data_IF_978591718115
#
_entry.id   IF_978591718115
#
_cell.length_a   1.000
_cell.length_b   1.000
_cell.length_c   1.000
_cell.angle_alpha   90.00
_cell.angle_beta   90.00
_cell.angle_gamma   90.00
#
_symmetry.space_group_name_H-M   'P 1'
#
loop_
_entity.id
_entity.type
_entity.pdbx_description
1 polymer ?
#
# COMPACT_ATOMS: atom_id res chain seq x y z
N UNK A 1 24.25 -35.62 -30.03
CA UNK A 1 23.89 -34.79 -30.15
C UNK A 1 22.59 -34.56 -29.25
N UNK A 2 22.86 -33.61 -28.21
CA UNK A 2 21.67 -33.14 -27.16
C UNK A 2 20.93 -32.00 -27.57
N UNK A 3 19.81 -32.12 -27.73
CA UNK A 3 18.52 -30.99 -28.14
C UNK A 3 19.00 -30.00 -26.87
N UNK A 4 18.38 -28.86 -28.15
CA UNK A 4 19.09 -27.72 -26.81
C UNK A 4 17.56 -27.61 -26.36
N UNK A 5 17.28 -27.43 -24.74
CA UNK A 5 16.10 -27.31 -23.70
C UNK A 5 16.03 -26.19 -24.47
N UNK A 6 14.18 -25.72 -24.67
CA UNK A 6 13.88 -23.91 -25.07
C UNK A 6 14.04 -23.45 -23.97
N UNK A 7 14.60 -22.71 -24.19
CA UNK A 7 14.76 -21.29 -23.36
C UNK A 7 13.74 -20.91 -23.12
N UNK A 8 13.19 -20.70 -21.65
CA UNK A 8 11.95 -19.92 -20.88
C UNK A 8 11.67 -18.20 -21.95
N UNK A 9 12.52 -18.25 -22.11
CA UNK A 9 12.11 -16.78 -23.40
C UNK A 9 11.84 -17.25 -24.81
N UNK A 10 10.25 -16.63 -25.01
CA UNK A 10 9.80 -16.39 -26.00
C UNK A 10 8.24 -16.77 -25.89
N UNK A 11 7.38 -17.13 -24.76
CA UNK A 11 5.81 -17.12 -24.78
C UNK A 11 5.30 -15.87 -24.79
N UNK A 12 4.56 -15.88 -25.68
CA UNK A 12 3.67 -14.61 -25.90
C UNK A 12 2.97 -13.97 -24.58
N UNK A 13 3.57 -12.77 -24.39
CA UNK A 13 3.00 -12.23 -22.86
C UNK A 13 1.47 -11.80 -23.46
N UNK A 14 0.37 -12.54 -22.36
CA UNK A 14 -0.84 -11.67 -22.78
C UNK A 14 -1.04 -10.76 -22.40
N UNK A 15 -1.51 -9.68 -22.39
CA UNK A 15 -1.88 -8.14 -22.23
C UNK A 15 -2.98 -8.59 -20.89
N UNK A 16 -2.16 -7.41 -20.04
CA UNK A 16 -3.58 -7.32 -19.19
C UNK A 16 -4.53 -5.86 -19.19
N UNK A 17 -5.39 -6.04 -19.70
CA UNK A 17 -6.62 -5.38 -20.01
C UNK A 17 -7.20 -4.32 -19.01
N UNK A 18 -7.49 -5.06 -17.85
CA UNK A 18 -8.30 -4.65 -16.40
C UNK A 18 -7.45 -5.62 -15.42
N UNK A 19 -8.18 -4.73 -14.38
CA UNK A 19 -8.35 -5.21 -12.69
C UNK A 19 -9.79 -5.49 -12.80
N UNK A 20 -10.06 -6.84 -12.14
CA UNK A 20 -10.84 -7.34 -10.97
C UNK A 20 -10.77 -7.43 -9.72
N UNK A 21 -11.70 -7.68 -8.70
CA UNK A 21 -11.45 -8.18 -7.80
C UNK A 21 -10.71 -9.02 -7.43
N UNK A 22 -10.62 -10.07 -8.11
CA UNK A 22 -9.83 -11.16 -7.77
C UNK A 22 -8.09 -10.98 -7.93
N UNK A 23 -8.30 -10.08 -9.45
CA UNK A 23 -6.60 -9.11 -10.02
C UNK A 23 -6.02 -8.57 -8.55
N UNK A 24 -7.23 -7.60 -8.25
CA UNK A 24 -6.69 -6.37 -7.18
C UNK A 24 -5.95 -7.91 -5.65
N UNK A 25 -7.49 -8.73 -5.18
CA UNK A 25 -6.99 -9.32 -3.81
C UNK A 25 -5.81 -9.76 -4.28
N UNK A 26 -5.28 -10.54 -5.60
CA UNK A 26 -3.72 -11.22 -5.71
C UNK A 26 -3.05 -10.05 -5.59
N UNK A 27 -2.93 -9.06 -6.20
CA UNK A 27 -1.77 -7.77 -6.40
C UNK A 27 -1.63 -7.28 -4.78
N UNK A 28 -2.78 -7.19 -4.19
CA UNK A 28 -2.34 -6.64 -2.87
C UNK A 28 -1.48 -7.62 -1.87
N UNK A 29 -2.38 -8.70 -1.90
CA UNK A 29 -1.33 -10.14 -0.79
C UNK A 29 0.18 -9.69 -1.36
N UNK A 30 0.34 -9.77 -2.65
CA UNK A 30 1.62 -10.23 -2.82
C UNK A 30 2.57 -8.18 -2.67
N UNK A 31 2.05 -7.53 -3.13
CA UNK A 31 2.28 -6.17 -2.37
C UNK A 31 2.70 -5.90 -0.90
N UNK A 32 1.90 -6.65 -0.22
CA UNK A 32 1.66 -6.58 1.11
C UNK A 32 3.02 -7.72 1.83
N UNK A 33 3.20 -8.42 1.44
CA UNK A 33 4.47 -9.75 1.55
C UNK A 33 5.53 -9.27 0.90
N UNK A 34 5.79 -8.62 0.44
CA UNK A 34 6.92 -7.90 -0.63
C UNK A 34 7.22 -6.90 0.74
N UNK A 35 6.37 -6.12 1.25
CA UNK A 35 6.47 -4.94 2.29
C UNK A 35 7.02 -5.60 3.78
N UNK A 36 6.91 -6.69 3.50
CA UNK A 36 7.27 -7.16 4.84
C UNK A 36 8.94 -7.92 4.72
N UNK A 37 9.19 -8.28 3.90
CA UNK A 37 10.42 -9.03 3.57
C UNK A 37 11.21 -7.33 3.53
N UNK A 38 10.99 -6.43 3.14
CA UNK A 38 11.40 -5.11 3.77
C UNK A 38 11.91 -4.12 4.69
N UNK A 39 10.45 -4.99 5.43
CA UNK A 39 10.32 -4.78 7.21
C UNK A 39 11.56 -3.90 7.91
N UNK A 40 12.76 -4.93 8.30
CA UNK A 40 13.76 -4.32 8.66
C UNK A 40 14.56 -3.84 7.58
N UNK A 41 14.67 -3.51 6.42
CA UNK A 41 15.42 -2.26 6.03
C UNK A 41 14.64 -0.62 5.98
N UNK A 42 13.17 -1.38 5.96
CA UNK A 42 12.32 0.29 6.50
C UNK A 42 12.64 0.67 8.01
N UNK A 43 13.17 -0.74 8.92
CA UNK A 43 12.70 -0.13 10.35
C UNK A 43 14.64 0.00 10.35
N UNK A 44 15.42 0.09 9.55
CA UNK A 44 17.01 0.47 9.79
C UNK A 44 16.89 2.02 9.53
N UNK A 45 16.52 2.37 8.30
CA UNK A 45 16.49 3.89 7.46
C UNK A 45 15.34 4.17 7.98
N UNK A 46 14.80 4.36 9.15
CA UNK A 46 13.75 5.35 10.04
C UNK A 46 14.37 6.56 10.41
N UNK A 47 14.84 7.27 9.79
CA UNK A 47 15.37 8.58 10.98
C UNK A 47 14.69 9.60 11.10
N UNK A 48 13.24 9.70 10.28
CA UNK A 48 12.23 10.91 10.72
C UNK A 48 10.95 10.38 10.39
N UNK A 49 10.13 10.95 10.71
CA UNK A 49 10.46 12.50 11.69
C UNK A 49 10.48 11.74 13.11
N UNK A 50 10.58 10.71 13.24
CA UNK A 50 11.13 10.08 14.81
C UNK A 50 11.96 9.30 14.24
N UNK A 51 13.06 8.91 14.97
CA UNK A 51 14.01 7.82 14.56
C UNK A 51 14.15 6.48 15.88
N UNK A 52 12.69 6.24 15.88
CA UNK A 52 12.17 4.41 16.86
C UNK A 52 12.66 3.62 15.73
N UNK A 53 12.57 3.85 14.90
CA UNK A 53 13.05 2.11 14.07
C UNK A 53 11.91 1.61 14.07
N UNK A 54 10.53 1.69 13.40
CA UNK A 54 9.18 1.36 13.91
C UNK A 54 8.54 1.00 12.57
N UNK A 55 8.79 2.03 11.59
CA UNK A 55 8.19 2.30 10.42
C UNK A 55 7.94 1.20 9.61
N UNK A 56 8.53 0.04 9.76
CA UNK A 56 8.62 -1.50 8.80
C UNK A 56 7.86 -2.16 9.48
N UNK A 57 7.69 -2.45 10.49
CA UNK A 57 6.92 -2.97 11.69
C UNK A 57 5.77 -2.45 11.70
N UNK A 58 5.23 -1.40 11.88
CA UNK A 58 3.76 -0.75 11.63
C UNK A 58 3.53 -0.44 10.46
N UNK A 59 3.92 -0.65 9.49
CA UNK A 59 3.23 -0.58 8.28
C UNK A 59 3.03 -2.03 7.63
N UNK A 60 4.05 -3.39 7.99
CA UNK A 60 3.86 -4.49 8.09
C UNK A 60 2.69 -5.30 8.86
N UNK A 61 2.32 -4.83 10.21
CA UNK A 61 1.18 -5.39 10.59
C UNK A 61 0.20 -4.56 10.46
N UNK A 62 -0.27 -3.28 9.83
CA UNK A 62 -1.24 -2.67 9.17
C UNK A 62 -1.37 -3.47 7.77
N UNK A 63 -0.75 -3.92 6.82
CA UNK A 63 -0.97 -4.61 5.61
C UNK A 63 -1.44 -5.97 5.65
N UNK A 64 -0.62 -6.74 6.78
CA UNK A 64 -1.10 -7.90 7.38
C UNK A 64 -2.66 -7.86 7.70
N UNK A 65 -2.75 -7.41 8.74
CA UNK A 65 -4.20 -6.65 8.30
C UNK A 65 -5.30 -6.96 7.71
N UNK A 66 -5.07 -5.99 6.83
CA UNK A 66 -5.79 -5.74 5.26
C UNK A 66 -5.56 -7.25 4.43
N UNK A 67 -4.47 -7.74 4.56
CA UNK A 67 -4.21 -9.26 3.57
C UNK A 67 -5.02 -10.43 4.54
N UNK A 68 -5.26 -10.78 6.18
CA UNK A 68 -6.05 -11.55 6.36
C UNK A 68 -7.86 -10.91 6.72
N UNK A 69 -8.14 -9.77 6.18
CA UNK A 69 -9.21 -9.60 5.78
C UNK A 69 -9.18 -9.94 3.91
N UNK A 70 -8.99 -9.76 3.38
CA UNK A 70 -8.75 -10.13 1.78
C UNK A 70 -8.64 -11.39 1.97
N UNK A 71 -8.43 -12.13 2.56
CA UNK A 71 -8.00 -13.77 2.38
C UNK A 71 -9.45 -14.19 2.16
N UNK A 72 -10.57 -13.96 2.83
CA UNK A 72 -12.02 -14.57 2.46
C UNK A 72 -12.74 -13.87 1.81
N UNK A 73 -12.15 -12.89 1.11
CA UNK A 73 -13.06 -12.12 0.37
C UNK A 73 -13.13 -12.59 -1.29
N UNK A 74 -14.44 -13.45 -1.73
CA UNK A 74 -14.37 -14.03 -2.94
C UNK A 74 -15.04 -13.20 -4.04
N UNK A 75 -15.54 -12.18 -3.94
CA UNK A 75 -15.82 -10.45 -4.93
C UNK A 75 -15.07 -10.86 -6.51
N UNK A 76 -15.68 -10.28 -7.41
CA UNK A 76 -15.31 -10.35 -8.81
C UNK A 76 -15.04 -8.51 -8.88
N UNK A 77 -15.79 -8.01 -7.94
CA UNK A 77 -16.07 -6.37 -8.13
C UNK A 77 -14.80 -5.98 -6.85
N UNK A 78 -14.11 -5.24 -8.37
CA UNK A 78 -13.29 -4.50 -7.90
C UNK A 78 -13.54 -3.21 -6.46
N UNK A 79 -14.32 -2.61 -6.59
CA UNK A 79 -14.76 -1.73 -5.73
C UNK A 79 -14.93 -1.91 -4.54
N UNK A 80 -15.73 -3.77 -4.65
CA UNK A 80 -15.80 -3.97 -3.00
C UNK A 80 -14.79 -4.76 -2.48
N UNK A 81 -13.81 -5.31 -2.91
CA UNK A 81 -12.62 -5.57 -2.30
C UNK A 81 -12.08 -4.73 -2.26
N UNK A 82 -11.61 -3.55 -3.02
CA UNK A 82 -10.88 -2.33 -2.59
C UNK A 82 -11.32 -1.85 -0.96
N UNK A 83 -13.05 -1.54 -1.42
CA UNK A 83 -13.66 -0.88 0.16
C UNK A 83 -13.09 -1.76 1.18
N UNK A 84 -12.94 -3.38 1.18
CA UNK A 84 -12.91 -4.61 2.25
C UNK A 84 -11.14 -3.92 2.59
N UNK A 85 -10.29 -3.69 1.63
CA UNK A 85 -8.99 -3.13 2.03
C UNK A 85 -8.88 -1.72 2.58
N UNK A 86 -9.58 -0.87 2.30
CA UNK A 86 -9.62 0.53 2.70
C UNK A 86 -10.48 0.37 4.45
N UNK A 87 -11.23 -0.34 4.30
CA UNK A 87 -11.71 -0.42 6.05
C UNK A 87 -10.98 -1.56 6.90
N UNK A 88 -10.75 -2.38 6.11
CA UNK A 88 -9.87 -3.08 7.14
C UNK A 88 -8.32 -2.37 7.19
N UNK A 89 -8.28 -0.98 6.39
CA UNK A 89 -6.95 -0.34 6.81
C UNK A 89 -6.17 0.15 7.65
N UNK A 90 -7.71 1.36 7.90
CA UNK A 90 -8.02 2.57 8.77
C UNK A 90 -8.46 1.59 9.95
N UNK A 91 -8.81 0.07 10.43
CA UNK A 91 -9.20 0.25 11.51
C UNK A 91 -8.12 -1.25 12.42
N UNK A 92 -7.17 -0.86 11.61
CA UNK A 92 -5.84 -2.02 11.92
C UNK A 92 -4.71 -1.06 12.17
N UNK A 93 -4.53 0.40 11.49
CA UNK A 93 -3.62 1.31 11.06
C UNK A 93 -2.71 1.34 12.85
N UNK A 94 -1.47 0.78 12.42
CA UNK A 94 -0.07 1.12 13.29
C UNK A 94 0.53 2.39 13.35
N UNK A 95 0.72 2.81 13.84
CA UNK A 95 1.68 4.54 13.69
C UNK A 95 1.52 5.37 13.00
N UNK A 96 2.33 5.82 12.48
CA UNK A 96 2.07 7.10 11.28
C UNK A 96 2.36 6.66 9.99
N UNK A 97 2.99 5.56 9.49
CA UNK A 97 3.35 4.72 8.36
C UNK A 97 1.75 4.21 8.16
N UNK A 98 1.45 2.97 9.01
CA UNK A 98 0.00 2.51 8.50
C UNK A 98 -0.74 3.66 8.35
N UNK A 99 -1.22 4.24 9.56
CA UNK A 99 -2.07 5.64 8.91
C UNK A 99 -1.97 5.98 7.54
N UNK A 100 -1.17 6.56 7.01
CA UNK A 100 -0.55 7.48 6.38
C UNK A 100 -1.15 6.43 5.06
N UNK A 101 -0.39 4.98 5.11
CA UNK A 101 -1.02 4.10 4.09
C UNK A 101 -2.21 3.71 4.20
N UNK A 102 -3.37 3.46 4.93
CA UNK A 102 -4.58 3.23 5.38
C UNK A 102 -5.36 4.69 4.84
N UNK A 103 -4.65 5.56 4.89
CA UNK A 103 -5.77 7.10 4.11
C UNK A 103 -5.51 6.95 2.72
N UNK A 104 -4.20 6.58 2.27
CA UNK A 104 -4.23 6.45 1.03
C UNK A 104 -5.11 5.05 0.02
N UNK A 105 -4.91 4.53 1.06
CA UNK A 105 -5.67 3.63 0.27
C UNK A 105 -7.59 3.98 0.32
N UNK A 106 -7.72 4.49 1.28
CA UNK A 106 -9.23 5.05 1.47
C UNK A 106 -9.34 5.86 0.53
N UNK A 107 -8.70 7.09 0.42
CA UNK A 107 -9.02 7.79 -0.62
C UNK A 107 -8.95 7.31 -2.40
N UNK A 108 -8.39 6.47 -1.92
CA UNK A 108 -7.78 5.21 -3.52
C UNK A 108 -9.32 4.84 -3.70
N UNK A 109 -9.89 3.57 -2.74
CA UNK A 109 -11.11 2.93 -2.97
C UNK A 109 -12.17 3.86 -3.22
N UNK A 110 -12.16 5.25 -2.08
CA UNK A 110 -13.55 6.44 -2.07
C UNK A 110 -13.89 7.06 -3.84
N UNK A 111 -12.24 7.19 -4.85
CA UNK A 111 -12.82 7.34 -5.84
C UNK A 111 -13.23 6.55 -7.40
N UNK A 112 -13.17 5.06 -6.59
CA UNK A 112 -13.08 4.21 -8.04
C UNK A 112 -14.98 4.35 -8.09
N UNK A 113 -15.28 4.85 -7.07
CA UNK A 113 -17.37 4.23 -7.49
C UNK A 113 -17.66 2.69 -7.19
N UNK A 114 -18.81 2.75 -8.09
CA UNK A 114 -18.82 0.77 -7.83
C UNK A 114 -18.87 0.96 -9.18
N UNK A 115 -17.31 -0.61 -9.17
CA UNK A 115 -17.03 -0.46 -10.64
C UNK A 115 -16.93 -2.31 -10.45
N UNK A 116 -17.11 -3.33 -11.45
CA UNK A 116 -16.64 -4.44 -11.61
C UNK A 116 -15.14 -5.06 -11.51
N UNK A 117 -14.88 -3.71 -12.98
CA UNK A 117 -13.48 -3.69 -13.60
C UNK A 117 -12.90 -2.26 -13.67
N UNK A 118 -11.71 -2.23 -13.44
CA UNK A 118 -10.80 -0.82 -13.96
C UNK A 118 -9.67 -0.78 -14.63
N UNK A 119 -9.56 -0.28 -15.45
CA UNK A 119 -8.42 0.04 -16.19
C UNK A 119 -7.06 1.12 -15.67
N UNK A 120 -6.50 1.51 -16.59
CA UNK A 120 -5.55 2.68 -16.35
C UNK A 120 -6.20 3.52 -16.20
N UNK A 121 -6.87 4.58 -16.89
CA UNK A 121 -7.89 5.77 -16.38
C UNK A 121 -8.10 5.73 -15.05
N UNK A 122 -8.98 4.64 -14.60
CA UNK A 122 -10.11 4.30 -13.26
C UNK A 122 -8.20 4.72 -12.35
N UNK A 123 -7.53 3.63 -12.66
CA UNK A 123 -6.38 3.70 -11.56
C UNK A 123 -5.68 4.92 -11.13
N UNK A 124 -5.35 5.22 -12.48
CA UNK A 124 -4.53 6.83 -12.20
C UNK A 124 -5.57 7.59 -11.65
N UNK A 125 -7.08 7.93 -12.10
CA UNK A 125 -7.78 8.57 -10.93
C UNK A 125 -7.93 8.81 -9.11
N UNK A 126 -7.77 7.51 -9.42
CA UNK A 126 -7.84 6.46 -7.89
C UNK A 126 -6.69 7.22 -7.31
N UNK A 127 -5.42 6.78 -7.63
CA UNK A 127 -4.15 7.21 -7.37
C UNK A 127 -4.04 8.60 -7.11
N UNK A 128 -4.36 9.78 -8.24
CA UNK A 128 -4.95 11.14 -7.80
C UNK A 128 -5.87 11.65 -6.47
N UNK A 129 -6.68 11.11 -6.32
CA UNK A 129 -6.89 11.03 -5.19
C UNK A 129 -6.71 10.87 -3.90
N UNK A 130 -5.85 9.48 -3.76
CA UNK A 130 -5.24 8.86 -2.86
C UNK A 130 -4.01 10.05 -2.03
N UNK A 131 -3.53 10.14 -3.61
CA UNK A 131 -2.33 11.29 -3.38
C UNK A 131 -2.75 12.36 -2.68
N UNK A 132 -4.10 13.40 -2.84
CA UNK A 132 -4.47 14.50 -2.25
C UNK A 132 -4.78 14.15 -0.74
N UNK A 133 -5.51 12.95 -0.62
CA UNK A 133 -5.86 13.07 0.73
C UNK A 133 -4.70 12.79 2.17
N UNK A 134 -3.89 12.65 1.63
CA UNK A 134 -2.10 12.77 1.84
C UNK A 134 -2.28 13.60 2.83
N UNK A 135 -2.74 14.87 2.35
CA UNK A 135 -2.26 16.44 2.91
C UNK A 135 -3.30 16.76 4.15
N UNK A 136 -4.38 16.19 3.66
CA UNK A 136 -5.42 16.66 4.57
C UNK A 136 -5.40 15.97 6.15
N UNK A 137 -4.35 15.30 6.27
CA UNK A 137 -4.08 14.35 7.69
C UNK A 137 -2.97 14.88 8.40
N UNK A 138 -2.36 16.01 7.97
CA UNK A 138 -1.19 16.51 8.52
C UNK A 138 -1.33 18.06 8.80
N UNK A 139 -1.13 18.19 9.91
CA UNK A 139 -1.27 19.25 10.52
C UNK A 139 -0.09 20.48 9.95
N UNK A 140 0.81 19.64 9.86
CA UNK A 140 1.87 20.01 8.79
C UNK A 140 2.50 19.55 7.49
N UNK A 141 1.79 19.38 6.46
CA UNK A 141 2.57 18.29 5.80
C UNK A 141 3.45 19.24 4.80
N UNK A 142 5.26 18.68 5.72
CA UNK A 142 5.90 19.42 5.11
C UNK A 142 6.02 18.46 3.60
N UNK A 143 6.44 18.74 2.55
CA UNK A 143 6.32 18.15 1.10
C UNK A 143 7.23 16.68 1.18
N UNK A 144 7.77 16.56 2.01
CA UNK A 144 8.63 15.44 2.18
C UNK A 144 8.39 14.10 2.85
N UNK A 145 8.18 13.08 2.05
CA UNK A 145 7.87 12.00 3.00
C UNK A 145 6.92 11.04 1.53
N UNK A 146 6.47 10.27 1.81
CA UNK A 146 5.57 9.35 0.95
C UNK A 146 4.57 10.28 0.02
N UNK A 147 4.28 11.50 0.22
CA UNK A 147 3.50 12.45 -0.53
C UNK A 147 3.71 12.95 -1.48
N UNK A 148 5.33 13.11 -1.43
CA UNK A 148 5.85 13.28 -2.43
C UNK A 148 5.95 12.15 -3.87
N UNK A 149 6.48 10.96 -3.08
CA UNK A 149 6.37 9.50 -4.24
C UNK A 149 4.62 9.26 -4.36
N UNK A 150 3.78 9.53 -3.52
CA UNK A 150 2.61 9.40 -3.78
C UNK A 150 1.83 10.36 -4.78
N UNK A 151 2.40 11.90 -5.38
CA UNK A 151 2.15 12.55 -5.85
C UNK A 151 2.47 12.36 -7.52
N UNK A 152 4.06 11.92 -7.54
CA UNK A 152 4.67 11.62 -8.88
C UNK A 152 3.95 10.64 -9.39
N UNK A 153 3.90 9.30 -8.47
CA UNK A 153 3.00 8.36 -9.07
C UNK A 153 1.98 8.70 -9.98
N UNK A 154 1.17 9.67 -8.96
CA UNK A 154 -0.06 9.89 -9.47
C UNK A 154 -0.12 10.52 -11.23
N UNK A 155 0.70 11.68 -10.54
CA UNK A 155 1.09 12.21 -12.12
C UNK A 155 1.80 11.06 -13.37
N UNK A 156 2.84 10.47 -13.04
CA UNK A 156 3.31 9.07 -14.17
C UNK A 156 2.14 8.43 -14.80
N UNK A 157 1.39 8.16 -13.79
CA UNK A 157 -0.25 7.38 -14.10
C UNK A 157 -1.03 8.01 -14.97
N UNK A 158 -1.62 9.10 -14.80
CA UNK A 158 -2.47 10.36 -15.25
C UNK A 158 -1.59 10.36 -17.07
N UNK A 159 -0.47 10.29 -16.81
CA UNK A 159 0.30 10.92 -18.28
C UNK A 159 0.15 9.44 -19.42
N UNK A 160 0.48 8.15 -18.26
CA UNK A 160 0.92 6.88 -19.25
C UNK A 160 -0.92 6.25 -19.40
N UNK A 161 -1.71 7.05 -18.74
CA UNK A 161 -3.16 6.33 -18.51
C UNK A 161 -3.38 5.99 -20.05
N UNK A 162 -3.18 7.13 -21.33
CA UNK A 162 -4.08 7.19 -22.33
C UNK A 162 -3.29 5.77 -23.45
N UNK A 163 -2.00 6.38 -23.09
CA UNK A 163 -1.17 5.70 -24.07
C UNK A 163 -0.83 4.13 -23.99
N UNK A 164 -0.79 3.95 -22.70
CA UNK A 164 -0.20 1.97 -21.82
C UNK A 164 -1.60 1.43 -21.64
N UNK A 165 -2.59 0.98 -22.67
CA UNK A 165 -2.96 -0.17 -22.34
C UNK A 165 -3.41 -1.23 -22.09
N UNK A 166 -1.95 -1.85 -21.26
CA UNK A 166 -1.44 -3.03 -20.71
C UNK A 166 -1.13 -2.73 -19.83
N UNK A 167 -1.58 -2.83 -18.26
CA UNK A 167 -1.59 -2.57 -17.25
C UNK A 167 -0.14 -3.34 -16.64
N UNK A 168 0.33 -4.14 -17.08
CA UNK A 168 1.47 -4.43 -16.57
C UNK A 168 2.79 -3.65 -16.83
N UNK A 169 2.77 -3.36 -18.19
CA UNK A 169 3.88 -2.17 -18.52
C UNK A 169 3.46 -1.16 -18.14
N UNK A 170 2.14 -0.37 -18.19
CA UNK A 170 1.52 0.18 -17.23
C UNK A 170 2.27 0.66 -16.23
N UNK A 171 2.20 -0.46 -15.04
CA UNK A 171 2.58 -0.84 -13.76
C UNK A 171 4.08 -0.63 -13.50
N UNK A 172 4.92 -1.25 -14.91
CA UNK A 172 6.58 -1.36 -14.67
C UNK A 172 6.78 0.58 -14.88
N UNK A 173 6.03 1.00 -15.86
CA UNK A 173 6.57 2.60 -16.07
C UNK A 173 5.99 3.31 -14.80
N UNK A 174 4.85 3.03 -14.04
CA UNK A 174 4.86 3.73 -12.63
C UNK A 174 5.72 3.10 -11.48
N UNK A 175 6.10 1.99 -11.52
CA UNK A 175 7.32 1.37 -10.24
C UNK A 175 8.99 2.31 -11.08
N UNK A 176 9.10 2.36 -12.50
CA UNK A 176 10.38 3.34 -12.68
C UNK A 176 10.19 4.29 -12.00
N UNK A 177 8.85 4.63 -12.21
CA UNK A 177 8.72 6.88 -11.99
C UNK A 177 8.97 6.87 -10.12
N UNK A 178 7.93 6.21 -9.57
CA UNK A 178 8.30 5.41 -8.05
C UNK A 178 9.53 5.64 -7.48
N UNK A 179 10.58 4.82 -8.05
CA UNK A 179 11.45 4.67 -7.89
C UNK A 179 12.79 5.73 -8.08
N UNK A 180 12.03 6.75 -8.98
CA UNK A 180 13.17 7.98 -8.94
C UNK A 180 12.61 8.84 -8.53
N UNK A 181 11.84 8.82 -7.85
CA UNK A 181 11.06 10.21 -7.09
C UNK A 181 11.74 9.57 -5.23
N UNK A 182 11.96 8.22 -4.92
CA UNK A 182 12.06 7.37 -3.98
C UNK A 182 13.26 8.18 -3.51
N UNK A 183 14.45 7.68 -4.77
CA UNK A 183 15.57 8.36 -4.76
C UNK A 183 16.08 10.04 -4.32
N UNK A 184 14.96 10.95 -4.71
CA UNK A 184 15.01 12.44 -4.67
C UNK A 184 14.72 12.78 -3.26
N UNK A 185 14.13 11.30 -2.39
CA UNK A 185 13.78 11.94 -0.93
C UNK A 185 15.31 12.21 -0.16
N UNK A 186 16.19 11.61 -0.50
CA UNK A 186 17.19 11.36 0.15
C UNK A 186 17.96 12.82 0.08
N UNK A 187 17.75 14.24 -1.12
CA UNK A 187 18.07 14.85 -0.98
C UNK A 187 17.10 16.15 -0.23
N UNK A 188 16.19 15.55 0.18
CA UNK A 188 14.95 16.28 0.74
C UNK A 188 14.87 16.85 1.84
N UNK A 189 15.23 16.91 2.64
CA UNK A 189 15.67 16.93 4.16
C UNK A 189 17.30 16.36 4.59
N UNK A 190 17.53 17.55 5.30
CA UNK A 190 19.20 17.38 5.77
C UNK A 190 19.47 16.19 6.47
N UNK A 191 18.48 15.65 7.33
CA UNK A 191 18.68 14.50 8.39
C UNK A 191 18.42 12.91 7.07
N UNK A 192 17.88 12.99 6.06
CA UNK A 192 18.13 11.56 4.73
C UNK A 192 19.27 11.68 4.62
N UNK A 193 19.82 13.42 4.19
CA UNK A 193 21.05 13.49 3.38
C UNK A 193 22.06 12.97 4.15
N UNK A 194 22.21 13.82 5.02
CA UNK A 194 22.91 12.91 6.44
C UNK A 194 23.32 11.80 6.52
N UNK A 195 22.13 11.01 6.58
CA UNK A 195 22.19 9.25 7.06
C UNK A 195 22.41 8.89 5.84
N UNK A 196 22.25 9.45 4.49
CA UNK A 196 22.52 8.57 3.25
C UNK A 196 21.27 7.75 2.58
N UNK A 197 20.31 8.19 3.45
CA UNK A 197 19.12 6.98 3.03
C UNK A 197 17.50 7.82 2.50
N UNK A 198 16.68 7.38 2.30
CA UNK A 198 15.62 7.73 1.56
C UNK A 198 14.73 7.97 2.43
N UNK A 199 13.48 8.84 2.41
CA UNK A 199 12.53 8.43 3.33
C UNK A 199 11.85 7.11 3.10
N UNK A 200 11.43 6.25 4.68
CA UNK A 200 10.99 5.20 5.13
C UNK A 200 9.42 5.25 4.64
N UNK A 201 8.72 5.97 4.78
CA UNK A 201 7.62 5.73 4.83
C UNK A 201 7.16 5.88 3.10
N UNK A 202 8.26 6.48 2.20
CA UNK A 202 7.76 6.60 0.71
C UNK A 202 8.39 5.31 -0.04
N UNK A 203 9.57 4.67 0.95
CA UNK A 203 10.19 3.06 0.57
C UNK A 203 9.50 2.25 0.60
N UNK A 204 7.98 1.73 2.02
CA UNK A 204 7.41 1.07 2.10
C UNK A 204 6.16 1.52 0.59
N UNK A 205 5.72 2.61 0.46
CA UNK A 205 4.94 2.73 -0.60
C UNK A 205 5.17 2.30 -2.31
N UNK A 206 6.48 2.32 -2.07
CA UNK A 206 7.10 1.88 -3.20
C UNK A 206 7.74 0.58 -3.23
N UNK A 207 7.63 -0.29 -2.01
CA UNK A 207 8.40 -1.81 -2.10
C UNK A 207 6.76 -2.43 -2.07
N UNK A 208 5.76 -1.57 -1.54
CA UNK A 208 4.32 -2.09 -2.27
C UNK A 208 3.56 -2.28 -3.77
N UNK A 209 4.20 -1.53 -4.32
CA UNK A 209 3.86 -1.64 -5.97
C UNK A 209 5.40 -2.10 -6.86
N UNK A 210 6.24 -2.83 -6.13
CA UNK A 210 6.90 -3.25 -6.45
C UNK A 210 7.29 -5.01 -6.45
N UNK A 211 6.12 -5.24 -5.32
CA UNK A 211 5.40 -6.45 -4.72
C UNK A 211 4.57 -7.06 -5.70
N UNK A 212 3.74 -6.18 -6.21
CA UNK A 212 2.68 -6.09 -7.15
C UNK A 212 3.53 -6.13 -8.56
N UNK A 213 4.37 -5.96 -9.44
CA UNK A 213 4.89 -5.83 -10.58
C UNK A 213 5.85 -7.24 -10.25
N UNK A 214 6.32 -7.56 -9.35
CA UNK A 214 7.15 -9.34 -9.24
C UNK A 214 6.10 -10.07 -9.41
N UNK A 215 5.41 -10.16 -8.70
CA UNK A 215 4.04 -11.13 -9.24
C UNK A 215 3.33 -10.95 -10.31
N UNK A 216 3.52 -9.71 -11.04
CA UNK A 216 2.37 -9.86 -12.40
C UNK A 216 3.78 -10.42 -13.41
N UNK A 217 5.03 -10.42 -12.82
CA UNK A 217 6.70 -11.25 -13.49
C UNK A 217 6.42 -12.62 -13.24
N UNK A 218 5.59 -13.06 -12.37
CA UNK A 218 5.46 -14.81 -11.91
C UNK A 218 6.60 -14.89 -11.22
N UNK A 219 7.01 -14.18 -10.04
CA UNK A 219 7.78 -14.02 -8.85
C UNK A 219 6.68 -14.74 -8.08
N UNK A 220 6.83 -16.00 -7.50
CA UNK A 220 6.08 -16.16 -6.23
C UNK A 220 5.56 -15.54 -5.42
N UNK A 221 4.43 -15.47 -4.57
CA UNK A 221 4.25 -15.07 -3.58
C UNK A 221 5.26 -16.43 -2.15
N UNK A 222 4.80 -17.26 -2.77
CA UNK A 222 5.48 -18.24 -2.00
C UNK A 222 7.14 -18.32 -1.81
N UNK A 223 8.16 -17.95 -2.12
CA UNK A 223 9.21 -18.35 -1.77
C UNK A 223 9.52 -16.89 -0.52
N UNK A 224 8.31 -17.05 0.11
CA UNK A 224 8.30 -16.17 1.24
C UNK A 224 8.32 -16.98 2.60
N UNK A 225 9.46 -16.92 3.69
CA UNK A 225 9.77 -17.44 4.54
C UNK A 225 8.57 -16.96 5.54
N UNK A 226 8.28 -18.22 6.16
CA UNK A 226 7.64 -18.21 7.71
C UNK A 226 7.52 -16.53 8.19
N UNK A 227 7.37 -16.05 8.36
CA UNK A 227 7.41 -14.66 9.65
C UNK A 227 7.77 -15.78 10.88
N UNK A 228 9.00 -14.80 11.57
CA UNK A 228 8.91 -15.46 13.24
C UNK A 228 7.70 -14.89 14.20
N UNK A 229 7.20 -15.42 14.76
CA UNK A 229 5.67 -14.96 15.19
C UNK A 229 6.08 -13.47 15.53
N UNK A 230 5.76 -12.65 15.83
CA UNK A 230 5.46 -11.30 16.07
C UNK A 230 4.81 -11.25 17.38
N UNK A 231 5.92 -10.80 18.39
CA UNK A 231 5.42 -11.19 19.80
C UNK A 231 3.87 -10.74 19.82
N UNK A 232 2.84 -11.05 20.39
CA UNK A 232 1.48 -10.48 20.50
C UNK A 232 1.41 -9.53 22.06
N UNK A 233 1.57 -8.30 22.05
CA UNK A 233 1.02 -7.51 22.83
C UNK A 233 -0.45 -7.74 23.42
N UNK A 234 -0.46 -8.49 24.36
CA UNK A 234 -2.22 -8.33 24.70
C UNK A 234 -2.88 -7.20 24.91
N UNK A 235 -3.88 -7.32 24.41
CA UNK A 235 -4.84 -6.02 24.07
C UNK A 235 -6.01 -6.34 23.98
N UNK A 236 -7.13 -7.27 24.51
CA UNK A 236 -8.92 -6.97 24.45
C UNK A 236 -9.36 -7.46 22.92
N UNK A 237 -10.28 -8.70 23.23
CA UNK A 237 -11.37 -9.31 23.01
C UNK A 237 -12.29 -7.63 22.23
N UNK A 238 -12.46 -7.76 20.69
CA UNK A 238 -13.24 -7.04 20.48
C UNK A 238 -14.08 -7.79 19.76
N UNK A 239 -15.57 -7.71 20.12
CA UNK A 239 -16.83 -8.47 19.32
C UNK A 239 -16.85 -7.33 18.03
N UNK A 240 -17.48 -8.26 16.89
CA UNK A 240 -17.80 -7.65 15.52
C UNK A 240 -19.09 -6.55 15.76
N UNK A 241 -18.57 -5.40 15.06
CA UNK A 241 -19.73 -4.99 14.94
C UNK A 241 -20.70 -4.84 14.14
N UNK A 242 -21.21 -5.67 13.79
CA UNK A 242 -22.47 -6.40 13.07
C UNK A 242 -23.72 -6.42 14.04
N UNK A 243 -23.17 -6.29 15.21
CA UNK A 243 -24.30 -6.34 16.20
C UNK A 243 -24.21 -5.41 17.28
N UNK A 244 -23.59 -4.48 16.90
CA UNK A 244 -23.65 -3.24 17.82
C UNK A 244 -24.86 -1.85 17.43
N UNK A 245 -25.31 -2.11 16.11
CA UNK A 245 -26.11 -1.52 15.89
C UNK A 245 -28.25 -1.25 15.90
N UNK A 246 -28.46 -2.26 17.02
CA UNK A 246 -29.51 -2.53 17.54
C UNK A 246 -29.49 -2.69 19.06
N UNK A 247 -27.94 -2.02 19.85
CA UNK A 247 -28.24 -1.87 21.14
C UNK A 247 -27.49 -0.28 21.32
N UNK A 248 -28.46 0.26 21.70
CA UNK A 248 -28.96 1.76 22.13
C UNK A 248 -27.90 1.88 23.53
N UNK A 249 -26.70 1.99 23.30
CA UNK A 249 -26.15 2.09 24.68
C UNK A 249 -25.05 3.47 25.02
N UNK A 250 -25.36 4.52 25.89
CA UNK A 250 -25.11 5.53 26.09
C UNK A 250 -23.77 5.88 26.19
N UNK A 251 -23.05 7.15 26.77
CA UNK A 251 -21.59 7.69 26.65
C UNK A 251 -21.56 7.04 28.43
N UNK A 252 -20.25 6.49 29.04
CA UNK A 252 -19.91 6.36 30.02
C UNK A 252 -18.56 6.40 30.35
N UNK A 253 -18.01 7.53 31.00
CA UNK A 253 -16.63 7.90 31.22
C UNK A 253 -15.68 7.03 31.41
N UNK A 254 -14.36 6.87 30.35
CA UNK A 254 -13.13 6.52 30.74
C UNK A 254 -12.14 7.58 29.90
N UNK A 255 -11.64 8.16 30.63
CA UNK A 255 -10.25 9.50 30.03
C UNK A 255 -9.23 8.45 29.46
N UNK A 256 -8.98 9.56 28.21
CA UNK A 256 -7.64 9.24 27.46
C UNK A 256 -7.89 11.03 27.46
N UNK A 257 -6.91 11.76 27.80
CA UNK A 257 -6.20 12.72 26.96
C UNK A 257 -5.05 12.15 25.99
N UNK A 258 -4.60 12.82 24.57
CA UNK A 258 -4.66 14.10 24.81
C UNK A 258 -4.86 14.91 23.26
N UNK A 259 -5.54 14.96 22.98
CA UNK A 259 -5.89 16.36 21.76
C UNK A 259 -5.75 16.23 20.44
N UNK A 260 -6.72 16.10 19.23
CA UNK A 260 -6.82 17.21 18.55
C UNK A 260 -7.81 17.91 18.53
N UNK A 261 -7.26 19.44 18.76
CA UNK A 261 -8.24 20.56 18.16
C UNK A 261 -8.99 20.67 17.00
N UNK A 262 -10.35 21.63 17.28
CA UNK A 262 -11.20 21.19 16.03
C UNK A 262 -10.94 22.89 15.14
#
# INVERSE_FOLDING_TARGET
MSEPTPSRASRPRVRIAYLDGHRLRRGFLAGAAYVGRQRAELDRINVFPVPDGDTGTNLTLTLRSISDALRHVRSDSFSEVAGVAAEAGVLAARGNSGMLFSRYLLGFSESIGRRLRVGPREIAEALSVAAASLHDVLEDPREVTIITVARDLAAEARKRAHSRQDLYLWFRDLQAASERSLQRTKELLPVLREAGVVDAGAKGLVSFFEGVVHYIDGHAPGDVVAEAPLERTHGGDRPSLYVAREAGFGAGEGRYCTQIAV
#
